data_IF_743573846721
#
_entry.id   IF_743573846721
#
_cell.length_a   1.000
_cell.length_b   1.000
_cell.length_c   1.000
_cell.angle_alpha   90.00
_cell.angle_beta   90.00
_cell.angle_gamma   90.00
#
_symmetry.space_group_name_H-M   'P 1'
#
loop_
_entity.id
_entity.type
_entity.pdbx_description
1 polymer ?
#
# COMPACT_ATOMS: atom_id res chain seq x y z
N UNK A 1 -11.17 5.45 -21.00
CA UNK A 1 -9.47 5.20 -20.83
C UNK A 1 -9.60 4.62 -19.12
N UNK A 2 -8.70 3.45 -19.29
CA UNK A 2 -8.33 2.58 -17.69
C UNK A 2 -8.29 3.10 -16.89
N UNK A 3 -8.87 3.26 -15.39
CA UNK A 3 -8.79 3.44 -14.50
C UNK A 3 -6.89 2.85 -14.17
N UNK A 4 -6.50 3.87 -14.09
CA UNK A 4 -5.01 3.26 -13.23
C UNK A 4 -5.15 3.12 -11.74
N UNK A 5 -4.77 1.73 -11.67
CA UNK A 5 -4.84 1.51 -9.89
C UNK A 5 -3.68 1.67 -9.23
N UNK A 6 -3.98 1.88 -7.84
CA UNK A 6 -3.41 2.45 -6.81
C UNK A 6 -2.57 0.86 -6.46
N UNK A 7 -1.59 0.89 -6.52
CA UNK A 7 -0.39 0.00 -6.13
C UNK A 7 0.23 0.00 -4.60
N UNK A 8 0.00 -1.47 -3.97
CA UNK A 8 0.93 -1.12 -2.87
C UNK A 8 1.89 -1.65 -2.58
N UNK A 9 3.14 -1.49 -2.15
CA UNK A 9 4.30 -1.89 -1.81
C UNK A 9 4.56 -3.34 -2.38
N UNK A 10 3.29 -4.52 -1.92
CA UNK A 10 3.76 -5.44 -2.71
C UNK A 10 3.32 -5.69 -4.34
N UNK A 11 2.76 -5.10 -4.64
CA UNK A 11 2.01 -4.81 -6.26
C UNK A 11 3.37 -4.47 -6.80
N UNK A 12 3.93 -3.29 -6.18
CA UNK A 12 5.04 -2.71 -6.93
C UNK A 12 5.97 -2.84 -6.79
N UNK A 13 6.46 -3.51 -6.14
CA UNK A 13 7.53 -4.61 -6.24
C UNK A 13 7.79 -5.91 -6.90
N UNK A 14 6.51 -6.26 -7.00
CA UNK A 14 6.00 -7.45 -8.34
C UNK A 14 6.81 -7.00 -9.94
N UNK A 15 5.94 -5.47 -9.87
CA UNK A 15 6.43 -4.91 -11.35
C UNK A 15 7.91 -4.61 -11.37
N UNK A 16 8.33 -3.95 -10.36
CA UNK A 16 10.23 -3.72 -10.72
C UNK A 16 10.90 -4.30 -10.88
N UNK A 17 10.85 -5.84 -9.97
CA UNK A 17 11.03 -7.27 -10.15
C UNK A 17 11.19 -7.53 -11.59
N UNK A 18 10.42 -7.20 -12.52
CA UNK A 18 10.01 -7.76 -13.71
C UNK A 18 10.36 -6.61 -14.52
N UNK A 19 11.14 -5.64 -13.89
CA UNK A 19 12.09 -4.96 -15.15
C UNK A 19 11.33 -3.52 -15.68
N UNK A 20 10.16 -3.52 -14.25
CA UNK A 20 9.37 -2.28 -14.43
C UNK A 20 10.35 -1.12 -13.88
N UNK A 21 9.40 0.11 -13.63
CA UNK A 21 9.58 1.58 -13.02
C UNK A 21 9.06 2.65 -12.72
N UNK A 22 9.17 3.47 -12.06
CA UNK A 22 8.79 4.19 -11.22
C UNK A 22 9.30 5.77 -11.64
N UNK A 23 8.49 6.55 -12.29
CA UNK A 23 8.75 7.78 -12.69
C UNK A 23 7.74 9.11 -11.79
N UNK A 24 8.34 10.08 -11.06
CA UNK A 24 7.87 10.87 -10.86
C UNK A 24 6.33 12.36 -11.46
N UNK A 25 5.44 11.68 -10.98
CA UNK A 25 4.27 12.12 -11.69
C UNK A 25 3.89 13.24 -10.57
N UNK A 26 4.05 15.12 -11.03
CA UNK A 26 3.85 15.57 -9.88
C UNK A 26 4.00 15.35 -8.61
N UNK A 27 3.31 15.51 -7.64
CA UNK A 27 3.36 15.24 -6.43
C UNK A 27 3.27 13.50 -5.72
N UNK A 28 3.20 12.91 -7.15
CA UNK A 28 2.99 11.39 -7.05
C UNK A 28 3.89 10.60 -7.84
N UNK A 29 3.71 9.01 -7.67
CA UNK A 29 4.24 8.57 -8.93
C UNK A 29 3.64 7.52 -9.74
N UNK A 30 3.90 7.46 -10.81
CA UNK A 30 3.12 5.99 -11.54
C UNK A 30 4.35 5.04 -11.85
N UNK A 31 3.49 3.81 -11.67
CA UNK A 31 4.84 2.88 -12.09
C UNK A 31 4.31 2.45 -13.58
N UNK A 32 5.34 1.95 -14.22
CA UNK A 32 5.22 1.46 -15.61
C UNK A 32 5.45 -0.11 -15.42
N UNK A 33 4.92 -1.04 -16.51
CA UNK A 33 5.45 -2.62 -17.07
C UNK A 33 6.96 -2.39 -17.75
N UNK A 34 7.54 -1.80 -17.47
CA UNK A 34 8.95 -1.97 -18.82
C UNK A 34 10.09 -0.86 -18.02
N UNK A 35 10.60 -0.90 -18.91
CA UNK A 35 12.09 0.36 -18.70
C UNK A 35 11.81 1.57 -19.08
N UNK A 36 10.57 1.67 -19.64
CA UNK A 36 10.22 3.44 -20.49
C UNK A 36 9.03 3.70 -20.22
N UNK A 37 8.64 4.86 -20.64
CA UNK A 37 7.27 5.82 -19.47
C UNK A 37 5.99 5.65 -21.03
N UNK A 38 6.69 4.44 -22.23
CA UNK A 38 6.46 4.81 -23.43
C UNK A 38 5.16 3.16 -23.14
N UNK A 39 5.76 2.28 -22.02
CA UNK A 39 5.16 1.31 -21.61
C UNK A 39 4.09 1.42 -20.80
N UNK A 40 3.00 0.49 -21.18
CA UNK A 40 2.48 0.19 -19.92
C UNK A 40 2.29 0.90 -18.39
N UNK A 41 0.99 1.89 -18.48
CA UNK A 41 0.96 2.15 -16.64
C UNK A 41 0.48 0.74 -16.29
N UNK A 42 0.73 0.58 -15.34
CA UNK A 42 0.49 -0.56 -14.18
C UNK A 42 -0.17 0.30 -12.91
N UNK A 43 0.22 1.27 -12.70
CA UNK A 43 -0.71 1.77 -11.75
C UNK A 43 0.36 3.18 -10.78
N UNK A 44 -0.69 3.87 -9.54
CA UNK A 44 -0.80 4.89 -9.12
C UNK A 44 0.65 4.33 -7.74
N UNK A 45 1.86 5.28 -7.79
CA UNK A 45 2.06 4.97 -5.97
C UNK A 45 2.23 5.98 -4.91
N UNK A 46 1.93 5.73 -4.16
CA UNK A 46 2.11 6.74 -2.83
C UNK A 46 3.79 7.36 -2.64
N UNK A 47 4.22 8.38 -2.63
CA UNK A 47 5.60 8.94 -2.11
C UNK A 47 5.60 8.21 -0.61
N UNK A 48 4.64 8.10 -0.29
CA UNK A 48 4.95 6.90 0.98
C UNK A 48 5.79 6.10 1.26
N UNK A 49 5.20 4.99 0.11
CA UNK A 49 6.07 3.71 0.00
C UNK A 49 7.40 3.68 -1.17
N UNK A 50 7.80 4.90 -2.17
CA UNK A 50 8.78 5.58 -2.59
C UNK A 50 9.62 5.98 -1.43
N UNK A 51 9.26 6.58 -0.35
CA UNK A 51 10.03 6.72 0.39
C UNK A 51 10.85 5.67 1.89
N UNK A 52 10.03 4.96 1.92
CA UNK A 52 10.05 3.40 2.51
C UNK A 52 10.88 2.65 2.08
N UNK A 53 10.12 2.41 0.40
CA UNK A 53 11.35 1.34 -0.05
C UNK A 53 12.59 1.87 -0.36
N UNK A 54 13.22 4.11 -0.66
CA UNK A 54 14.30 4.25 -0.61
C UNK A 54 15.33 4.27 0.78
N UNK A 55 14.44 3.89 2.10
CA UNK A 55 14.93 4.11 2.84
C UNK A 55 15.28 2.84 3.21
N UNK A 56 14.69 1.85 2.89
CA UNK A 56 15.48 0.42 2.66
C UNK A 56 16.45 0.00 2.09
N UNK A 57 16.85 1.26 1.07
CA UNK A 57 17.58 0.37 -0.37
C UNK A 57 17.32 -0.51 -1.01
N UNK A 58 15.87 -0.80 -1.29
CA UNK A 58 15.19 -1.22 -2.31
C UNK A 58 14.89 -0.84 -4.25
N UNK A 59 15.08 0.56 -3.88
CA UNK A 59 15.08 1.45 -5.37
C UNK A 59 16.34 2.47 -5.43
N UNK A 60 16.63 1.95 -6.66
CA UNK A 60 18.11 2.62 -7.17
C UNK A 60 17.50 3.53 -8.27
N UNK A 61 17.72 4.92 -8.65
CA UNK A 61 18.02 5.60 -9.87
C UNK A 61 18.56 4.42 -11.13
N UNK A 62 17.80 4.98 -12.05
CA UNK A 62 17.99 4.61 -13.61
C UNK A 62 19.01 5.53 -14.33
N UNK A 63 20.08 4.62 -14.50
CA UNK A 63 21.86 4.81 -15.24
C UNK A 63 21.31 6.54 -15.56
N UNK A 64 20.51 6.16 -16.86
CA UNK A 64 20.28 7.09 -17.91
C UNK A 64 19.03 8.32 -17.32
N UNK A 65 18.17 7.97 -16.81
CA UNK A 65 16.89 9.11 -15.87
C UNK A 65 17.22 9.07 -14.30
N UNK A 66 17.92 9.50 -13.79
CA UNK A 66 18.08 9.61 -12.39
C UNK A 66 16.92 10.05 -11.42
N UNK A 67 15.47 10.58 -12.43
CA UNK A 67 14.27 10.74 -11.43
C UNK A 67 13.29 9.61 -11.78
N UNK A 68 13.92 8.60 -12.39
CA UNK A 68 13.59 7.27 -12.66
C UNK A 68 14.30 5.95 -12.05
N UNK A 69 12.91 5.56 -10.69
CA UNK A 69 13.63 4.42 -10.15
C UNK A 69 13.36 3.18 -10.63
N UNK A 70 14.34 2.14 -10.47
CA UNK A 70 13.78 0.51 -10.51
C UNK A 70 14.52 0.20 -9.14
N UNK A 71 13.98 -1.07 -9.26
CA UNK A 71 14.54 -2.01 -8.71
C UNK A 71 16.14 -2.13 -7.97
N UNK A 72 16.43 -1.86 -6.39
CA UNK A 72 17.89 -2.36 -6.10
C UNK A 72 18.50 -3.58 -6.25
N UNK A 73 19.66 -4.20 -6.76
CA UNK A 73 19.80 -5.59 -7.27
C UNK A 73 19.76 -5.97 -5.45
N UNK A 74 19.01 -7.18 -5.14
CA UNK A 74 19.33 -7.86 -4.01
C UNK A 74 20.77 -7.87 -3.74
N UNK A 75 21.33 -7.36 -2.57
CA UNK A 75 22.55 -7.48 -2.33
C UNK A 75 23.07 -9.35 -2.03
N UNK A 76 24.02 -9.85 -2.54
CA UNK A 76 24.70 -11.08 -2.63
C UNK A 76 24.01 -11.84 -3.68
N UNK A 77 23.07 -11.08 -4.50
CA UNK A 77 22.76 -12.64 -5.55
C UNK A 77 23.17 -11.61 -7.20
N UNK A 78 23.83 -12.46 -7.24
CA UNK A 78 24.43 -12.25 -9.13
C UNK A 78 22.70 -12.91 -9.72
N UNK A 79 22.86 -11.82 -10.78
CA UNK A 79 21.62 -12.15 -11.52
C UNK A 79 21.15 -13.60 -12.01
N UNK A 80 20.67 -14.53 -11.30
CA UNK A 80 20.09 -15.71 -11.75
C UNK A 80 18.70 -15.56 -11.68
N UNK A 81 18.30 -15.16 -12.62
CA UNK A 81 17.14 -14.55 -13.51
C UNK A 81 16.39 -15.83 -13.62
N UNK A 82 16.20 -17.19 -13.03
CA UNK A 82 15.84 -18.11 -13.59
C UNK A 82 14.76 -18.90 -12.40
N UNK A 83 14.91 -18.23 -11.28
CA UNK A 83 13.97 -18.38 -9.83
C UNK A 83 13.30 -17.51 -9.19
N UNK A 84 12.25 -17.11 -9.89
CA UNK A 84 11.47 -16.47 -9.80
C UNK A 84 9.92 -16.98 -10.21
N UNK A 85 9.55 -17.22 -8.73
CA UNK A 85 7.96 -17.77 -8.80
C UNK A 85 7.46 -17.10 -10.06
N UNK A 86 6.63 -17.68 -11.29
CA UNK A 86 6.34 -17.23 -12.34
C UNK A 86 5.42 -16.26 -12.47
N UNK A 87 5.03 -15.33 -12.59
CA UNK A 87 3.97 -14.20 -12.47
C UNK A 87 2.82 -14.45 -12.44
N UNK A 88 2.51 -15.38 -13.58
CA UNK A 88 1.11 -15.92 -13.57
C UNK A 88 0.48 -16.54 -12.67
N UNK A 89 1.16 -16.99 -11.41
CA UNK A 89 0.81 -17.14 -9.96
C UNK A 89 0.13 -16.46 -9.12
N UNK A 90 0.95 -15.38 -8.93
CA UNK A 90 0.82 -14.42 -7.79
C UNK A 90 -0.27 -13.42 -9.09
N UNK A 91 -0.62 -13.12 -10.11
CA UNK A 91 -1.67 -12.16 -10.63
C UNK A 91 -2.67 -12.89 -11.07
N UNK A 92 -2.61 -14.15 -11.16
CA UNK A 92 -3.87 -14.99 -11.69
C UNK A 92 -4.54 -15.63 -9.98
N UNK A 93 -4.05 -14.73 -8.74
CA UNK A 93 -4.95 -14.87 -7.50
C UNK A 93 -6.32 -13.47 -7.81
N UNK A 94 -6.89 -13.83 -8.43
CA UNK A 94 -8.04 -13.29 -8.74
C UNK A 94 -8.85 -13.34 -7.82
N UNK A 95 -10.13 -12.63 -6.92
CA UNK A 95 -10.42 -13.01 -6.10
C UNK A 95 -11.89 -13.45 -6.91
N UNK A 96 -12.08 -15.10 -7.26
CA UNK A 96 -12.39 -15.92 -7.31
C UNK A 96 -13.77 -16.41 -6.68
N UNK A 97 -14.49 -15.43 -6.33
CA UNK A 97 -15.98 -15.46 -5.12
C UNK A 97 -15.35 -15.64 -4.24
N UNK A 98 -14.03 -15.87 -3.46
CA UNK A 98 -13.68 -15.86 -2.23
C UNK A 98 -13.67 -14.43 -1.63
N UNK A 99 -14.33 -14.79 -0.34
CA UNK A 99 -14.33 -13.53 0.61
C UNK A 99 -12.76 -12.88 1.01
N UNK A 100 -13.14 -11.87 1.07
CA UNK A 100 -11.78 -10.87 1.79
C UNK A 100 -11.93 -11.18 3.23
N UNK A 101 -10.34 -11.28 3.79
CA UNK A 101 -9.79 -11.54 4.94
C UNK A 101 -11.05 -10.61 5.97
N UNK A 102 -11.28 -9.39 5.62
CA UNK A 102 -11.92 -8.50 6.06
C UNK A 102 -13.48 -8.71 6.22
N UNK A 103 -13.92 -9.52 5.38
CA UNK A 103 -15.51 -9.59 5.22
C UNK A 103 -15.96 -11.01 6.01
N UNK A 104 -14.83 -11.51 6.27
CA UNK A 104 -14.62 -12.58 7.51
C UNK A 104 -14.25 -12.35 8.64
N UNK A 105 -13.52 -11.47 9.22
CA UNK A 105 -12.79 -10.71 10.54
C UNK A 105 -14.44 -9.63 10.52
N UNK A 106 -15.32 -9.36 10.03
CA UNK A 106 -16.22 -8.30 10.49
C UNK A 106 -17.68 -8.95 10.38
N UNK A 107 -17.75 -9.87 9.04
CA UNK A 107 -19.09 -10.69 9.55
C UNK A 107 -19.58 -11.48 10.90
N UNK A 108 -19.02 -11.84 11.63
CA UNK A 108 -18.79 -12.52 12.71
C UNK A 108 -19.12 -11.89 13.92
N UNK A 109 -19.25 -10.23 14.04
CA UNK A 109 -19.95 -9.96 15.36
C UNK A 109 -20.09 -8.61 15.51
N UNK A 110 -20.92 -7.87 15.72
CA UNK A 110 -21.23 -6.44 15.81
C UNK A 110 -20.69 -5.59 17.50
N UNK A 111 -19.84 -6.25 17.99
CA UNK A 111 -18.70 -5.87 19.28
C UNK A 111 -18.75 -4.10 18.74
N UNK A 112 -18.30 -3.20 20.07
CA UNK A 112 -17.90 -2.20 20.01
C UNK A 112 -16.57 -2.19 19.50
N UNK A 113 -15.55 -3.20 19.68
CA UNK A 113 -14.34 -2.91 19.17
C UNK A 113 -14.16 -3.28 17.86
N UNK A 114 -15.25 -4.46 17.21
CA UNK A 114 -15.05 -4.52 15.64
C UNK A 114 -15.82 -3.16 14.61
N UNK A 115 -16.82 -2.80 15.64
CA UNK A 115 -17.76 -1.18 14.78
C UNK A 115 -15.83 -0.03 14.83
N UNK A 116 -15.13 -0.40 16.27
CA UNK A 116 -14.00 0.36 15.99
C UNK A 116 -12.79 0.42 15.11
N UNK A 117 -12.48 -0.93 14.93
CA UNK A 117 -11.56 -1.12 13.78
C UNK A 117 -11.87 -0.97 12.34
N UNK A 118 -13.68 -1.22 12.03
CA UNK A 118 -13.97 -0.97 10.64
C UNK A 118 -14.08 0.62 10.28
N UNK A 119 -14.02 1.06 11.47
CA UNK A 119 -14.17 2.55 11.09
C UNK A 119 -12.93 3.13 11.16
N UNK A 120 -11.84 2.53 11.93
CA UNK A 120 -10.24 2.79 11.15
C UNK A 120 -9.66 2.27 9.70
N UNK A 121 -10.23 1.07 9.62
CA UNK A 121 -9.89 0.64 8.46
C UNK A 121 -10.63 1.23 7.33
N UNK A 122 -11.86 1.79 7.37
CA UNK A 122 -12.48 2.62 6.20
C UNK A 122 -11.30 4.31 6.31
N UNK A 123 -10.87 4.62 7.30
CA UNK A 123 -10.26 6.37 7.13
C UNK A 123 -9.02 5.57 6.73
N UNK A 124 -8.41 4.43 6.98
CA UNK A 124 -6.67 4.43 6.53
C UNK A 124 -7.06 4.50 5.31
N UNK A 125 -8.24 3.17 4.22
CA UNK A 125 -8.40 3.38 2.95
C UNK A 125 -8.33 4.77 2.30
N UNK A 126 -9.12 5.67 3.15
CA UNK A 126 -9.71 7.04 2.49
C UNK A 126 -8.23 7.55 2.32
N UNK A 127 -7.47 8.02 3.44
CA UNK A 127 -6.46 8.79 3.65
C UNK A 127 -4.68 7.77 2.31
N UNK A 128 -5.15 6.90 2.43
CA UNK A 128 -4.58 5.91 1.75
C UNK A 128 -4.65 5.89 0.23
N UNK A 129 -5.83 6.41 -0.23
CA UNK A 129 -6.06 6.52 -1.58
C UNK A 129 -5.61 7.97 -1.82
N UNK A 130 -6.33 8.47 -1.01
CA UNK A 130 -6.05 10.46 -1.14
C UNK A 130 -4.32 10.60 -1.20
N UNK A 131 -3.59 9.58 -0.60
CA UNK A 131 -2.04 10.10 -0.54
C UNK A 131 -2.04 9.28 -2.15
N UNK A 132 -2.43 8.56 -2.53
CA UNK A 132 -1.64 8.32 -3.98
C UNK A 132 -2.45 8.80 -5.89
N UNK A 133 -3.19 9.92 -4.79
CA UNK A 133 -3.61 10.40 -6.11
C UNK A 133 -3.26 11.86 -6.64
N UNK A 134 -2.75 11.79 -7.43
CA UNK A 134 -2.19 13.68 -7.96
C UNK A 134 -3.26 15.04 -7.50
N UNK A 135 -2.04 15.86 -6.71
CA UNK A 135 -2.96 16.79 -6.07
C UNK A 135 -3.66 17.49 -7.07
N UNK A 136 -3.99 17.35 -8.53
CA UNK A 136 -4.88 17.84 -9.30
C UNK A 136 -6.17 17.88 -9.41
N UNK A 137 -6.25 16.84 -8.70
CA UNK A 137 -7.82 15.99 -8.51
C UNK A 137 -8.00 16.40 -6.80
N UNK A 138 -7.29 16.86 -6.49
CA UNK A 138 -7.45 17.56 -4.77
C UNK A 138 -8.38 19.19 -4.87
N UNK A 139 -9.58 19.43 -4.54
CA UNK A 139 -10.14 20.08 -4.44
C UNK A 139 -9.20 21.22 -3.42
N UNK A 140 -8.53 22.24 -3.71
CA UNK A 140 -8.27 23.12 -2.96
C UNK A 140 -8.85 23.42 -1.96
N UNK A 141 -9.11 22.90 -0.41
CA UNK A 141 -10.07 23.71 0.64
C UNK A 141 -9.60 25.66 0.67
N UNK A 142 -9.95 26.03 -0.03
CA UNK A 142 -10.17 27.02 0.17
C UNK A 142 -10.64 27.60 1.21
N UNK A 143 -9.87 28.33 2.59
CA UNK A 143 -9.76 28.21 3.99
C UNK A 143 -9.73 27.84 4.75
N UNK A 144 -8.69 28.22 5.82
CA UNK A 144 -8.59 27.62 7.02
C UNK A 144 -7.12 27.62 7.46
N UNK A 145 -6.11 28.81 7.72
CA UNK A 145 -4.69 28.62 8.04
C UNK A 145 -4.26 27.75 9.35
N UNK A 146 -4.78 26.62 9.34
CA UNK A 146 -4.34 25.20 10.27
C UNK A 146 -2.94 24.52 9.06
N UNK A 147 -2.46 23.96 10.00
CA UNK A 147 -0.77 23.63 8.89
C UNK A 147 -1.76 21.55 8.89
N UNK A 148 -2.63 21.45 7.97
CA UNK A 148 -2.74 20.21 7.78
C UNK A 148 -1.99 19.48 7.18
N UNK A 149 -1.65 18.52 8.09
CA UNK A 149 -0.88 17.42 7.37
C UNK A 149 -1.26 16.76 6.27
N UNK A 150 -0.76 16.68 5.34
CA UNK A 150 -0.75 15.71 3.92
C UNK A 150 -1.12 14.56 4.22
N UNK A 151 -1.97 13.72 3.63
CA UNK A 151 -2.50 12.79 3.32
C UNK A 151 -1.18 11.55 3.65
N UNK A 152 -0.35 11.85 2.72
CA UNK A 152 1.46 11.13 2.89
C UNK A 152 2.11 11.08 4.50
N UNK A 153 1.97 12.56 5.12
CA UNK A 153 2.29 12.75 5.90
C UNK A 153 1.93 11.77 7.35
N UNK A 154 0.46 11.96 7.18
CA UNK A 154 -0.17 11.21 8.25
C UNK A 154 -0.21 9.73 8.14
N UNK A 155 0.33 9.10 6.59
CA UNK A 155 0.43 7.54 6.94
C UNK A 155 1.82 7.57 7.26
N UNK A 156 2.66 8.49 7.16
CA UNK A 156 4.23 7.86 7.75
C UNK A 156 4.04 8.04 9.66
N UNK A 157 3.27 9.26 9.72
CA UNK A 157 3.25 9.24 11.47
C UNK A 157 1.98 8.00 11.67
N UNK A 158 1.00 7.49 11.07
CA UNK A 158 0.63 6.07 11.25
C UNK A 158 1.90 5.01 11.01
N UNK A 159 2.92 5.26 10.10
CA UNK A 159 3.68 3.86 10.16
C UNK A 159 4.88 4.08 11.71
N UNK A 160 4.71 5.59 11.75
CA UNK A 160 5.75 5.51 12.94
C UNK A 160 5.30 5.14 14.09
N UNK A 161 4.03 5.09 14.31
CA UNK A 161 3.26 4.85 15.15
C UNK A 161 3.37 3.08 15.45
N UNK A 162 2.58 2.38 14.59
CA UNK A 162 2.09 0.92 14.58
C UNK A 162 3.18 0.19 13.84
N UNK A 163 4.24 0.41 13.24
CA UNK A 163 5.65 0.08 13.05
C UNK A 163 5.04 -0.42 11.15
N UNK A 164 6.54 -0.39 10.78
CA UNK A 164 6.44 -0.59 9.44
C UNK A 164 5.51 -2.55 8.98
N UNK A 165 6.06 -3.39 9.81
CA UNK A 165 5.21 -4.48 9.39
C UNK A 165 3.39 -4.62 9.43
N UNK A 166 2.68 -4.32 10.72
CA UNK A 166 1.58 -3.89 10.63
C UNK A 166 1.02 -3.24 9.28
N UNK A 167 2.06 -2.07 8.98
CA UNK A 167 1.11 -1.15 7.68
C UNK A 167 1.43 -2.41 6.30
N UNK A 168 2.67 -2.82 6.59
CA UNK A 168 2.51 -3.59 5.08
C UNK A 168 1.11 -4.70 5.39
N UNK A 169 0.88 -5.32 6.67
CA UNK A 169 0.20 -6.38 6.54
C UNK A 169 -1.32 -5.69 6.10
N UNK A 170 -1.81 -4.04 6.75
CA UNK A 170 -3.11 -3.21 6.31
C UNK A 170 -3.09 -3.27 4.68
N UNK A 171 -2.09 -2.93 4.18
CA UNK A 171 -1.82 -2.59 2.93
C UNK A 171 -2.41 -3.56 2.14
N UNK A 172 -1.83 -4.92 2.34
CA UNK A 172 -2.24 -6.34 1.71
C UNK A 172 -3.55 -6.66 2.04
N UNK A 173 -4.28 -6.28 3.33
CA UNK A 173 -5.81 -6.46 3.54
C UNK A 173 -6.89 -5.36 3.12
N UNK A 174 -6.46 -4.31 3.44
CA UNK A 174 -7.31 -3.27 2.82
C UNK A 174 -7.83 -2.65 1.51
N UNK A 175 -6.12 -2.61 1.45
CA UNK A 175 -5.85 -2.00 -0.28
C UNK A 175 -6.27 -3.00 -1.38
N UNK A 176 -5.14 -4.33 -0.94
CA UNK A 176 -5.12 -5.50 -1.86
C UNK A 176 -6.21 -6.44 -1.59
N UNK A 177 -7.21 -6.01 -0.62
CA UNK A 177 -8.31 -7.20 -0.33
C UNK A 177 -8.13 -8.31 -0.77
N UNK A 178 -6.47 -9.15 -0.42
CA UNK A 178 -5.96 -10.18 -0.02
C UNK A 178 -7.09 -10.97 0.40
N UNK A 179 -6.93 -12.55 -0.13
CA UNK A 179 -7.70 -13.58 0.61
C UNK A 179 -6.97 -13.81 1.68
N UNK A 180 -7.29 -15.16 2.83
CA UNK A 180 -6.57 -16.04 3.79
C UNK A 180 -5.53 -16.28 2.83
N UNK A 181 -5.86 -17.23 1.92
CA UNK A 181 -5.00 -18.43 1.32
C UNK A 181 -3.64 -17.39 0.41
N UNK A 182 -4.11 -16.16 -0.22
CA UNK A 182 -3.24 -15.41 -0.49
C UNK A 182 -2.04 -14.56 0.92
N UNK A 183 -2.29 -14.35 1.72
CA UNK A 183 -2.09 -14.13 3.23
C UNK A 183 -1.01 -14.77 3.67
N UNK A 184 -1.59 -16.25 3.89
CA UNK A 184 -0.57 -17.48 3.98
C UNK A 184 0.57 -17.35 3.47
N UNK A 185 0.57 -17.28 2.43
CA UNK A 185 1.91 -17.27 1.29
C UNK A 185 2.85 -15.97 1.48
N UNK A 186 2.06 -14.83 1.44
CA UNK A 186 2.56 -13.26 1.46
C UNK A 186 3.43 -14.00 2.95
N UNK A 187 2.67 -13.82 3.78
CA UNK A 187 2.91 -13.36 5.55
C UNK A 187 3.78 -15.03 6.16
N UNK A 188 3.85 -15.61 5.35
CA UNK A 188 4.73 -17.14 6.00
C UNK A 188 3.83 -17.56 7.46
N UNK A 189 2.64 -17.86 7.27
CA UNK A 189 1.83 -18.23 8.40
C UNK A 189 0.64 -18.63 8.07
N UNK A 190 0.26 -19.54 9.13
CA UNK A 190 -0.84 -20.32 8.93
C UNK A 190 -2.11 -19.68 8.47
N UNK A 191 -3.44 -20.15 8.42
CA UNK A 191 -4.89 -19.25 8.17
C UNK A 191 -5.00 -18.55 9.68
N UNK A 192 -4.79 -19.32 10.50
CA UNK A 192 -5.44 -19.07 11.99
C UNK A 192 -3.73 -17.40 12.23
N UNK A 193 -2.87 -17.84 12.37
CA UNK A 193 -1.73 -17.10 12.59
C UNK A 193 -1.91 -15.43 11.63
N UNK A 194 -2.32 -15.24 10.68
CA UNK A 194 -2.74 -14.52 9.45
C UNK A 194 -4.28 -13.87 10.73
N UNK A 195 -5.02 -14.46 10.97
CA UNK A 195 -6.21 -13.86 11.35
C UNK A 195 -5.92 -12.77 12.57
N UNK A 196 -5.25 -13.75 13.27
CA UNK A 196 -4.69 -13.25 14.64
C UNK A 196 -3.73 -12.13 14.79
N UNK A 197 -2.97 -11.94 13.51
CA UNK A 197 -1.96 -10.91 13.02
C UNK A 197 -2.87 -9.80 12.82
N UNK A 198 -3.89 -10.09 11.61
CA UNK A 198 -4.71 -8.98 10.99
C UNK A 198 -5.43 -8.43 12.07
N UNK A 199 -6.40 -8.70 12.97
CA UNK A 199 -6.71 -8.76 14.34
C UNK A 199 -6.04 -7.45 15.18
N UNK A 200 -4.46 -8.29 15.38
CA UNK A 200 -3.86 -7.03 16.29
C UNK A 200 -3.39 -6.07 15.35
N UNK A 201 -3.26 -6.15 14.40
CA UNK A 201 -2.71 -4.67 12.94
C UNK A 201 -4.04 -3.63 12.80
N UNK A 202 -5.22 -4.15 13.31
CA UNK A 202 -6.56 -3.67 12.98
C UNK A 202 -6.86 -2.74 14.36
N UNK A 203 -6.50 -3.52 15.76
CA UNK A 203 -6.80 -2.87 16.97
C UNK A 203 -5.27 -1.85 17.17
N UNK A 204 -4.28 -2.00 16.64
CA UNK A 204 -3.20 -0.75 16.66
C UNK A 204 -3.65 0.15 15.30
N UNK A 205 -4.33 0.13 14.77
CA UNK A 205 -4.63 1.01 13.78
C UNK A 205 -5.80 1.95 14.25
N UNK A 206 -6.71 0.92 14.67
CA UNK A 206 -7.82 1.87 15.85
C UNK A 206 -7.40 2.65 17.28
N UNK A 207 -6.48 2.16 17.54
CA UNK A 207 -5.41 3.13 18.90
C UNK A 207 -4.75 4.50 18.05
N UNK A 208 -4.09 3.90 17.37
CA UNK A 208 -3.55 5.15 16.61
C UNK A 208 -4.16 6.59 16.11
N UNK A 209 -5.92 5.56 15.39
CA UNK A 209 -6.61 6.89 15.00
C UNK A 209 -7.34 7.67 16.02
N UNK A 210 -7.66 6.93 17.48
CA UNK A 210 -7.89 7.35 18.48
C UNK A 210 -7.23 8.31 19.45
N UNK A 211 -6.02 8.14 19.14
CA UNK A 211 -4.82 9.53 19.80
C UNK A 211 -4.63 9.91 19.16
N UNK A 212 -5.12 10.58 17.59
CA UNK A 212 -4.84 11.54 16.83
C UNK A 212 -6.39 11.89 16.99
N UNK A 213 -6.28 13.62 17.37
CA UNK A 213 -7.68 13.91 17.70
C UNK A 213 -7.74 14.31 16.14
N UNK A 214 -9.06 14.16 16.37
CA UNK A 214 -9.80 14.43 14.97
C UNK A 214 -9.93 16.02 14.91
N UNK A 215 -9.22 15.94 13.44
CA UNK A 215 -8.65 17.49 13.48
C UNK A 215 -9.88 17.53 12.19
N UNK A 216 -11.16 17.73 11.94
CA UNK A 216 -12.06 17.90 11.19
C UNK A 216 -13.37 17.28 10.77
N UNK A 217 -14.05 17.81 11.93
CA UNK A 217 -15.78 17.57 12.01
C UNK A 217 -16.14 18.88 11.45
N UNK A 218 -15.82 19.53 10.50
CA UNK A 218 -16.83 20.76 10.14
C UNK A 218 -17.99 20.28 10.70
N UNK A 219 -18.25 21.22 11.74
CA UNK A 219 -20.04 21.85 12.14
C UNK A 219 -20.83 22.27 10.91
#
# INVERSE_FOLDING_TARGET
MGQCRILTEYRLMSVLVHGGMIAPLRQTYLAYRGPDTRRQRAGWVSPHIVARLKAGNRLQAQAMFPDRLEAAPAPGRARDSRAICRPADLLNLRTDGRRSLMADLFAASASPDVIRQSAAAGRYRDEYIRASQPVADRVRPVFGGGTRRTPSARLAALESGIGTHSMRQLEDMLIDRATVTALTVRWGMEAEGVRAAAQEALARLAVAYELSPAVDSPA
#
